data_IF_018754269639
#
_entry.id   IF_018754269639
#
_cell.length_a   1.000
_cell.length_b   1.000
_cell.length_c   1.000
_cell.angle_alpha   90.00
_cell.angle_beta   90.00
_cell.angle_gamma   90.00
#
_symmetry.space_group_name_H-M   'P 1'
#
loop_
_entity.id
_entity.type
_entity.pdbx_description
1 polymer ?
#
# COMPACT_ATOMS: atom_id res chain seq x y z
N UNK A 1 -41.90 63.82 -11.12
CA UNK A 1 -42.81 62.89 -9.95
C UNK A 1 -43.59 61.70 -10.29
N UNK A 2 -42.89 60.47 -10.50
CA UNK A 2 -43.58 59.23 -10.55
C UNK A 2 -42.98 57.96 -9.57
N UNK A 3 -43.46 57.68 -8.68
CA UNK A 3 -43.30 56.76 -7.86
C UNK A 3 -42.87 55.62 -8.38
N UNK A 4 -42.06 54.72 -7.81
CA UNK A 4 -41.70 52.85 -7.98
C UNK A 4 -41.11 52.22 -8.57
N UNK A 5 -39.71 51.58 -8.34
CA UNK A 5 -39.87 50.51 -8.18
C UNK A 5 -38.83 49.98 -7.01
N UNK A 6 -39.10 49.73 -6.30
CA UNK A 6 -37.91 48.80 -5.90
C UNK A 6 -37.81 47.47 -5.78
N UNK A 7 -36.59 47.25 -6.79
CA UNK A 7 -36.17 46.13 -6.91
C UNK A 7 -35.18 45.36 -5.69
N UNK A 8 -35.78 44.02 -5.42
CA UNK A 8 -35.55 43.83 -4.08
C UNK A 8 -34.03 43.07 -3.80
N UNK A 9 -33.27 43.39 -3.43
CA UNK A 9 -31.62 42.66 -3.45
C UNK A 9 -31.80 41.24 -3.22
N UNK A 10 -32.05 40.45 -3.92
CA UNK A 10 -31.30 38.79 -4.06
C UNK A 10 -29.89 38.60 -3.45
N UNK A 11 -30.00 38.16 -2.34
CA UNK A 11 -28.00 37.22 -2.07
C UNK A 11 -28.23 36.11 -2.68
N UNK A 12 -27.78 36.06 -3.73
CA UNK A 12 -27.38 34.26 -4.44
C UNK A 12 -26.54 33.69 -3.74
N UNK A 13 -27.26 33.29 -3.26
CA UNK A 13 -26.62 31.77 -2.39
C UNK A 13 -25.79 31.04 -3.45
N UNK A 14 -24.48 31.04 -2.62
CA UNK A 14 -23.86 29.57 -2.88
C UNK A 14 -22.74 29.51 -4.32
N UNK A 15 -21.95 29.21 -3.92
CA UNK A 15 -20.82 28.06 -4.85
C UNK A 15 -19.32 28.24 -3.64
N UNK A 16 -19.98 27.67 -2.72
CA UNK A 16 -19.41 26.66 -1.60
C UNK A 16 -19.01 25.60 -2.31
N UNK A 17 -18.20 25.32 -2.95
CA UNK A 17 -17.55 23.92 -3.86
C UNK A 17 -16.10 23.65 -3.08
N UNK A 18 -15.68 24.13 -1.85
CA UNK A 18 -15.24 22.77 -1.03
C UNK A 18 -15.70 22.01 -1.43
N UNK A 19 -15.36 21.25 -2.05
CA UNK A 19 -15.55 19.41 -2.55
C UNK A 19 -14.41 19.11 -1.14
N UNK A 20 -15.48 17.75 -0.32
CA UNK A 20 -14.28 16.93 -0.14
C UNK A 20 -13.06 16.87 -0.24
N UNK A 21 -11.76 16.80 0.17
CA UNK A 21 -10.39 16.34 -0.42
C UNK A 21 -10.80 14.78 -1.06
N UNK A 22 -11.22 14.18 -2.69
CA UNK A 22 -11.00 13.41 -3.08
C UNK A 22 -9.87 12.46 -2.35
N UNK A 23 -10.38 11.55 -0.74
CA UNK A 23 -9.22 10.66 -0.28
C UNK A 23 -8.89 9.90 -1.53
N UNK A 24 -7.50 10.09 -2.24
CA UNK A 24 -7.60 9.27 -3.30
C UNK A 24 -7.18 8.14 -2.06
N UNK A 25 -7.49 7.11 -2.64
CA UNK A 25 -7.48 5.80 -1.88
C UNK A 25 -6.04 4.58 -2.57
N UNK A 26 -5.10 5.77 -0.99
CA UNK A 26 -3.75 4.84 -1.19
C UNK A 26 -4.34 3.48 -0.99
N UNK A 27 -2.94 2.82 -1.50
CA UNK A 27 -3.06 1.06 -1.39
C UNK A 27 -2.43 1.36 -0.34
N UNK A 28 -3.08 0.22 0.82
CA UNK A 28 -2.66 -0.07 2.07
C UNK A 28 -2.52 -1.30 2.12
N UNK A 29 -1.18 -2.06 2.75
CA UNK A 29 -1.81 -3.43 3.53
C UNK A 29 -2.57 -3.43 4.68
N UNK A 30 -3.61 -4.27 5.01
CA UNK A 30 -4.27 -4.64 5.88
C UNK A 30 -3.88 -5.12 6.98
N UNK A 31 -4.00 -5.06 8.07
CA UNK A 31 -3.71 -5.49 9.62
C UNK A 31 -3.41 -6.81 8.95
N UNK A 32 -4.40 -7.91 8.50
CA UNK A 32 -3.83 -9.36 8.68
C UNK A 32 -2.25 -9.75 7.46
N UNK A 33 -2.16 -8.41 6.84
CA UNK A 33 -0.90 -8.71 5.54
C UNK A 33 0.17 -8.28 6.22
N UNK A 34 0.32 -7.27 7.22
CA UNK A 34 1.34 -6.37 8.15
C UNK A 34 1.72 -7.90 8.85
N UNK A 35 0.49 -8.68 9.60
CA UNK A 35 1.01 -9.25 10.64
C UNK A 35 1.71 -10.60 10.04
N UNK A 36 1.54 -11.01 8.27
CA UNK A 36 2.39 -11.88 7.98
C UNK A 36 3.66 -11.73 7.61
N UNK A 37 3.73 -9.96 7.13
CA UNK A 37 4.63 -9.83 6.78
C UNK A 37 6.05 -9.55 7.79
N UNK A 38 5.65 -8.65 8.80
CA UNK A 38 5.74 -8.36 10.05
C UNK A 38 6.12 -9.35 10.96
N UNK A 39 5.53 -10.59 10.91
CA UNK A 39 6.19 -12.10 10.91
C UNK A 39 7.05 -12.56 10.49
N UNK A 40 7.02 -12.53 9.28
CA UNK A 40 8.57 -13.07 8.06
C UNK A 40 9.47 -12.36 8.80
N UNK A 41 9.48 -10.66 8.82
CA UNK A 41 10.42 -9.75 8.96
C UNK A 41 10.71 -10.02 10.24
N UNK A 42 10.27 -10.70 11.40
CA UNK A 42 10.55 -10.48 12.90
C UNK A 42 11.71 -12.03 12.90
N UNK A 43 11.36 -13.05 12.12
CA UNK A 43 12.27 -14.33 11.82
C UNK A 43 13.40 -14.39 11.30
N UNK A 44 13.35 -13.39 10.14
CA UNK A 44 14.41 -12.75 9.14
C UNK A 44 15.60 -11.59 10.26
N UNK A 45 14.62 -10.92 11.28
CA UNK A 45 16.34 -10.54 12.10
C UNK A 45 16.66 -11.03 13.03
N UNK A 46 15.70 -12.40 13.59
CA UNK A 46 16.43 -13.12 14.23
C UNK A 46 17.68 -14.34 13.52
N UNK A 47 16.91 -14.45 12.30
CA UNK A 47 18.23 -14.92 11.77
C UNK A 47 19.35 -14.56 11.54
N UNK A 48 19.17 -13.22 11.77
CA UNK A 48 20.43 -11.85 11.58
C UNK A 48 20.04 -11.97 9.93
N UNK A 49 19.51 -11.80 8.76
CA UNK A 49 19.17 -11.99 7.39
C UNK A 49 18.74 -10.40 6.72
N UNK A 50 17.80 -10.12 7.68
CA UNK A 50 16.94 -8.76 7.88
C UNK A 50 17.97 -7.94 8.92
N UNK A 51 17.49 -6.04 9.02
CA UNK A 51 17.90 -5.48 9.60
C UNK A 51 16.86 -4.16 9.53
N UNK A 52 16.38 -3.38 8.36
CA UNK A 52 15.74 -2.46 8.14
C UNK A 52 14.67 -3.07 7.39
N UNK A 53 13.67 -2.18 7.49
CA UNK A 53 11.99 -1.95 6.70
C UNK A 53 11.74 -0.50 6.43
N UNK A 54 11.25 -0.30 4.65
CA UNK A 54 10.69 0.31 5.05
C UNK A 54 9.40 0.23 3.62
N UNK A 55 7.88 1.08 4.33
CA UNK A 55 6.69 1.14 3.98
C UNK A 55 6.76 2.15 3.00
N UNK A 56 6.01 1.82 1.92
CA UNK A 56 5.69 2.91 0.93
C UNK A 56 4.02 2.72 0.36
N UNK A 57 3.13 3.77 0.67
CA UNK A 57 2.09 3.66 0.20
C UNK A 57 1.92 4.15 -1.10
N UNK A 58 1.73 3.98 -2.31
CA UNK A 58 1.55 4.72 -3.29
C UNK A 58 0.39 4.80 -3.54
N UNK A 59 -0.21 5.61 -4.59
CA UNK A 59 -1.53 5.91 -5.29
C UNK A 59 -2.15 4.49 -5.87
N UNK A 60 -1.49 3.89 -6.40
CA UNK A 60 -1.67 1.94 -7.14
C UNK A 60 -1.28 0.84 -6.39
N UNK A 61 -0.11 1.11 -5.21
CA UNK A 61 -0.08 -0.23 -4.48
C UNK A 61 0.73 0.20 -3.04
N UNK A 62 1.07 -1.04 -2.38
CA UNK A 62 1.87 -0.62 -1.09
C UNK A 62 3.18 -1.34 -1.50
N UNK A 63 4.42 -1.06 -0.78
CA UNK A 63 5.58 -1.42 -0.84
C UNK A 63 5.91 -1.70 0.03
N UNK A 64 6.30 -3.05 0.60
CA UNK A 64 6.92 -3.32 1.64
C UNK A 64 8.54 -3.51 1.32
N UNK A 65 9.49 -3.00 1.40
CA UNK A 65 11.02 -2.43 1.09
C UNK A 65 12.18 -3.38 2.26
N UNK A 66 12.77 -3.94 1.76
CA UNK A 66 13.57 -4.87 3.17
C UNK A 66 15.06 -4.51 2.79
N UNK A 67 15.73 -4.56 4.01
CA UNK A 67 16.92 -3.72 3.78
C UNK A 67 18.17 -4.83 4.71
N UNK A 68 19.10 -5.37 3.94
CA UNK A 68 20.10 -6.02 4.52
C UNK A 68 21.13 -5.21 5.59
N UNK A 69 21.45 -3.75 5.13
CA UNK A 69 21.80 -2.53 5.96
C UNK A 69 21.07 -1.27 5.18
N UNK A 70 21.44 -0.53 6.27
CA UNK A 70 20.87 0.93 6.26
C UNK A 70 21.23 1.85 5.16
N UNK A 71 22.09 1.39 3.81
CA UNK A 71 22.69 2.16 3.03
C UNK A 71 22.43 1.02 1.36
N UNK A 72 22.45 -0.13 1.85
CA UNK A 72 21.98 -0.50 0.65
C UNK A 72 21.25 -0.81 -0.16
N UNK A 73 21.13 -1.46 -1.33
CA UNK A 73 19.63 -1.43 -1.93
C UNK A 73 18.81 -2.70 -1.66
N UNK A 74 17.40 -2.02 -1.62
CA UNK A 74 16.56 -3.01 -0.32
C UNK A 74 16.34 -5.12 -1.24
N UNK A 75 16.98 -5.77 -0.65
CA UNK A 75 17.43 -7.11 -1.03
C UNK A 75 15.59 -7.69 -1.40
N UNK A 76 14.96 -7.37 -0.78
CA UNK A 76 13.68 -8.15 -1.57
C UNK A 76 12.45 -6.72 -1.51
N UNK A 77 11.43 -6.92 -2.22
CA UNK A 77 10.29 -5.52 -1.90
C UNK A 77 9.13 -6.42 -2.17
N UNK A 78 8.01 -6.96 -1.22
CA UNK A 78 6.65 -7.11 -1.19
C UNK A 78 5.67 -6.21 -2.07
N UNK A 79 5.12 -6.05 -3.01
CA UNK A 79 4.09 -5.19 -3.49
C UNK A 79 3.09 -5.50 -3.61
N UNK A 80 2.36 -5.28 -2.81
CA UNK A 80 0.22 -5.08 -3.13
C UNK A 80 0.07 -4.28 -4.45
N UNK A 81 -0.85 -4.73 -5.45
CA UNK A 81 -1.55 -4.15 -6.49
C UNK A 81 -2.67 -4.63 -6.75
N UNK A 82 -3.64 -3.77 -6.43
CA UNK A 82 -5.01 -4.60 -6.92
C UNK A 82 -5.30 -3.99 -8.11
N UNK A 83 -4.58 -3.16 -9.21
CA UNK A 83 -4.74 -3.36 -10.09
C UNK A 83 -4.35 -4.63 -11.20
N UNK A 84 -3.47 -5.08 -10.85
CA UNK A 84 -3.01 -6.67 -11.07
C UNK A 84 -4.09 -7.57 -10.72
N UNK A 85 -5.15 -7.57 -9.75
CA UNK A 85 -5.68 -8.46 -9.15
C UNK A 85 -6.26 -9.47 -9.88
N UNK A 86 -7.19 -9.17 -10.74
CA UNK A 86 -7.74 -9.77 -12.09
C UNK A 86 -7.24 -10.81 -13.06
N UNK A 87 -5.67 -10.57 -12.73
CA UNK A 87 -5.09 -11.53 -14.61
C UNK A 87 -3.71 -11.95 -13.68
N UNK A 88 -2.93 -11.09 -12.81
CA UNK A 88 -1.71 -11.77 -12.68
C UNK A 88 -1.56 -11.82 -10.88
N UNK A 89 -2.34 -11.70 -10.26
CA UNK A 89 -2.32 -11.69 -8.44
C UNK A 89 -2.23 -10.51 -7.89
N UNK A 90 -2.57 -10.14 -6.72
CA UNK A 90 -2.77 -9.00 -6.38
C UNK A 90 -1.21 -8.44 -5.24
N UNK A 91 -0.51 -9.77 -5.18
CA UNK A 91 0.77 -9.40 -4.32
C UNK A 91 1.84 -10.16 -4.87
N UNK A 92 3.33 -9.19 -4.77
CA UNK A 92 4.26 -10.13 -5.78
C UNK A 92 5.50 -9.74 -5.07
N UNK A 93 6.44 -10.45 -4.90
CA UNK A 93 7.62 -10.48 -4.86
C UNK A 93 8.89 -10.30 -5.04
N UNK A 94 9.68 -9.35 -5.39
CA UNK A 94 10.44 -9.10 -6.48
C UNK A 94 12.46 -8.77 -5.80
N UNK A 95 13.26 -8.86 -6.06
CA UNK A 95 14.78 -8.92 -6.12
C UNK A 95 15.19 -7.60 -5.95
N UNK A 96 16.41 -7.42 -5.54
CA UNK A 96 17.21 -6.39 -5.97
C UNK A 96 17.69 -5.91 -7.02
N UNK A 97 17.57 -7.11 -7.79
CA UNK A 97 17.66 -6.92 -9.40
C UNK A 97 16.61 -6.65 -10.15
N UNK A 98 15.53 -6.31 -9.61
CA UNK A 98 14.36 -6.48 -10.20
C UNK A 98 13.70 -7.68 -10.64
N UNK A 99 14.04 -8.95 -10.37
CA UNK A 99 13.24 -9.86 -10.42
C UNK A 99 12.06 -10.20 -9.88
N UNK A 100 11.21 -10.65 -10.52
CA UNK A 100 9.56 -11.38 -9.50
C UNK A 100 10.16 -12.86 -9.20
N UNK A 101 10.21 -12.92 -8.31
CA UNK A 101 10.37 -14.28 -7.61
C UNK A 101 9.03 -15.18 -7.73
N UNK A 102 8.29 -14.42 -7.13
CA UNK A 102 6.84 -14.78 -6.77
C UNK A 102 5.81 -14.01 -7.14
N UNK A 103 4.75 -14.37 -7.57
CA UNK A 103 3.36 -13.34 -7.98
C UNK A 103 2.12 -14.18 -7.78
N UNK A 104 1.12 -14.02 -6.99
CA UNK A 104 -0.17 -14.99 -6.54
C UNK A 104 -1.58 -13.48 -6.35
N UNK A 105 -2.20 -14.27 -5.53
CA UNK A 105 -3.64 -13.81 -5.01
C UNK A 105 -3.50 -13.90 -3.57
N UNK A 106 -2.59 -14.67 -2.92
CA UNK A 106 -2.51 -15.34 -1.71
C UNK A 106 -1.03 -14.70 -1.01
N UNK A 107 -1.07 -13.28 -0.07
CA UNK A 107 0.24 -13.20 0.17
C UNK A 107 0.99 -14.16 1.15
N UNK A 108 0.53 -15.21 1.78
CA UNK A 108 1.24 -16.02 2.42
C UNK A 108 1.89 -17.08 1.47
N UNK A 109 1.25 -17.39 0.21
CA UNK A 109 2.30 -18.24 -0.87
C UNK A 109 3.00 -17.69 -1.60
N UNK A 110 3.27 -16.00 -1.83
CA UNK A 110 3.97 -15.24 -2.22
C UNK A 110 5.30 -15.31 -1.54
N UNK A 111 5.08 -14.62 -0.27
CA UNK A 111 5.85 -14.93 0.79
C UNK A 111 7.09 -16.09 1.34
N UNK A 112 6.28 -17.34 1.03
CA UNK A 112 6.96 -18.34 1.09
C UNK A 112 8.35 -18.57 0.31
N UNK A 113 8.30 -18.28 -0.67
CA UNK A 113 9.65 -17.74 -1.57
C UNK A 113 11.09 -17.13 -0.86
N UNK A 114 10.37 -16.30 0.30
CA UNK A 114 11.67 -15.26 1.21
C UNK A 114 11.99 -16.74 2.26
N UNK A 115 10.83 -17.17 2.73
CA UNK A 115 11.34 -18.65 4.29
C UNK A 115 9.79 -19.39 3.76
N UNK A 116 10.25 -20.76 3.51
CA UNK A 116 9.12 -21.67 3.15
C UNK A 116 9.12 -22.33 4.74
N UNK A 117 9.08 -21.88 6.01
CA UNK A 117 8.73 -21.92 6.95
C UNK A 117 7.51 -21.28 7.30
N UNK A 118 7.20 -20.08 6.64
CA UNK A 118 6.51 -20.08 6.57
C UNK A 118 4.57 -20.76 6.78
N UNK A 119 5.02 -20.70 8.14
CA UNK A 119 3.17 -21.40 8.53
C UNK A 119 2.33 -20.24 9.19
N UNK A 120 1.06 -19.94 8.47
CA UNK A 120 -0.15 -19.25 8.48
C UNK A 120 -0.02 -19.50 9.83
N UNK A 121 -0.13 -18.11 10.44
CA UNK A 121 -0.61 -17.74 11.87
C UNK A 121 -1.73 -17.70 12.01
N UNK A 122 -3.07 -18.22 12.21
CA UNK A 122 -4.39 -18.27 11.87
C UNK A 122 -4.74 -17.15 13.19
N UNK A 123 -4.56 -16.19 13.63
CA UNK A 123 -5.68 -15.77 14.71
C UNK A 123 -6.83 -15.32 14.52
#
# INVERSE_FOLDING_TARGET
MSFGDIEPSEPRRGEALSGPPHLVPHVIFERGELDHILGLYGRKVAQGEWRDYAIDFLKDRAVFSVFRRASEIPIYRIEKNPRLSRRQGVYSVISATGLILKRGHELERVLRVLDPLLRLVAG
#
